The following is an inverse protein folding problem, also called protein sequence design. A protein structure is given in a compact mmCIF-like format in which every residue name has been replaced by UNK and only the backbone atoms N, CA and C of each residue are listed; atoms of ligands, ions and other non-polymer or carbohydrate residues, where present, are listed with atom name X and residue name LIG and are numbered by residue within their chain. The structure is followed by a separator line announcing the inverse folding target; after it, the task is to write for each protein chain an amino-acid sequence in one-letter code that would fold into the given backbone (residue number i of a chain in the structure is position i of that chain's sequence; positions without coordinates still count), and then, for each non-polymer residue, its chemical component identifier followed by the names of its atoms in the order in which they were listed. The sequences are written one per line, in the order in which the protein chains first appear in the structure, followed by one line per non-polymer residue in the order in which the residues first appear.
data_IF_983148058127
#
_entry.id   IF_983148058127
#
_cell.length_a   1.000
_cell.length_b   1.000
_cell.length_c   1.000
_cell.angle_alpha   90.00
_cell.angle_beta   90.00
_cell.angle_gamma   90.00
#
_symmetry.space_group_name_H-M   'P 1'
#
loop_
_entity.id
_entity.type
_entity.pdbx_description
1 polymer ?
#
# COMPACT_ATOMS: atom_id res chain seq x y z
N UNK A 1 8.92 22.56 23.44
CA UNK A 1 8.74 20.94 23.64
C UNK A 1 8.58 20.69 21.91
N UNK A 2 9.88 19.93 21.88
CA UNK A 2 10.12 18.92 20.78
C UNK A 2 8.70 18.18 21.15
N UNK A 3 7.98 17.86 19.87
CA UNK A 3 8.50 16.83 19.10
C UNK A 3 8.10 16.49 17.51
N UNK A 4 8.86 16.73 16.54
CA UNK A 4 8.53 16.82 15.60
C UNK A 4 9.17 15.68 14.61
N UNK A 5 8.23 14.61 14.73
CA UNK A 5 8.28 13.09 14.51
C UNK A 5 7.19 12.93 13.64
N UNK A 6 6.98 14.18 12.38
CA UNK A 6 6.70 13.39 11.20
C UNK A 6 7.36 13.93 9.72
N UNK A 7 8.55 12.97 9.66
CA UNK A 7 9.27 13.18 8.92
C UNK A 7 10.41 12.10 8.53
N UNK A 8 10.18 10.96 8.73
CA UNK A 8 10.72 9.39 8.21
C UNK A 8 9.51 9.09 7.74
N UNK A 9 10.07 8.66 6.54
CA UNK A 9 9.58 7.79 5.19
C UNK A 9 10.24 6.26 5.80
N UNK A 10 9.80 5.47 6.61
CA UNK A 10 9.79 3.95 6.83
C UNK A 10 9.61 3.49 6.43
N UNK A 11 10.53 2.52 5.68
CA UNK A 11 10.78 1.67 4.78
C UNK A 11 9.78 0.19 5.73
N UNK A 12 8.90 0.54 6.61
CA UNK A 12 8.69 -0.47 7.36
C UNK A 12 6.91 -0.47 7.61
N UNK A 13 6.39 -1.62 7.48
CA UNK A 13 5.07 -2.26 8.11
C UNK A 13 4.63 -1.23 9.52
N UNK A 14 3.90 -0.54 9.17
CA UNK A 14 3.09 -0.13 10.61
C UNK A 14 1.97 -1.03 11.23
N UNK A 15 2.40 -1.08 12.74
CA UNK A 15 1.39 -1.82 13.52
C UNK A 15 0.18 -1.45 13.55
N UNK A 16 -0.66 -2.24 13.58
CA UNK A 16 -2.15 -1.94 13.72
C UNK A 16 -2.89 -1.93 12.28
N UNK A 17 -1.78 -1.34 11.03
CA UNK A 17 -2.30 -1.35 9.82
C UNK A 17 -3.25 -2.39 8.80
N UNK A 18 -4.35 -2.47 8.71
CA UNK A 18 -4.38 -4.00 8.08
C UNK A 18 -3.96 -3.71 6.63
N UNK A 19 -3.75 -3.02 6.24
CA UNK A 19 -3.20 -3.06 5.05
C UNK A 19 -1.59 -3.54 4.87
N UNK A 20 -0.72 -3.24 6.21
CA UNK A 20 0.71 -3.72 5.93
C UNK A 20 0.64 -5.11 6.76
N UNK A 21 -0.84 -5.73 7.23
CA UNK A 21 -1.29 -7.28 7.82
C UNK A 21 -1.20 -7.79 6.34
N UNK A 22 -2.02 -7.54 5.61
CA UNK A 22 -2.59 -7.73 4.15
C UNK A 22 -0.98 -8.09 3.74
N UNK A 23 -0.33 -6.57 3.29
CA UNK A 23 1.30 -6.70 2.36
C UNK A 23 2.22 -7.60 2.55
N UNK A 24 2.10 -8.18 4.33
CA UNK A 24 3.11 -8.73 4.46
C UNK A 24 2.88 -10.48 5.46
N UNK A 25 1.70 -10.61 4.51
CA UNK A 25 0.91 -12.31 4.90
C UNK A 25 0.42 -12.69 6.09
N UNK A 26 0.13 -11.48 7.03
CA UNK A 26 -0.37 -11.53 8.42
C UNK A 26 -2.01 -11.59 8.52
N UNK A 27 -2.48 -12.02 7.30
CA UNK A 27 -4.09 -12.00 7.06
C UNK A 27 -3.76 -13.52 6.01
N UNK A 28 -5.25 -13.61 6.23
CA UNK A 28 -6.06 -15.17 5.47
C UNK A 28 -6.59 -14.51 3.99
N UNK A 29 -6.17 -12.98 3.70
CA UNK A 29 -6.57 -12.50 2.43
C UNK A 29 -5.60 -13.22 1.14
N UNK A 30 -6.20 -13.39 -0.02
CA UNK A 30 -5.70 -13.69 -0.77
C UNK A 30 -5.19 -13.20 -1.86
N UNK A 31 -3.95 -13.13 -1.94
CA UNK A 31 -3.35 -11.82 -2.72
C UNK A 31 -3.20 -12.41 -3.72
N UNK A 32 -3.51 -11.31 -5.13
CA UNK A 32 -3.69 -12.23 -6.87
C UNK A 32 -1.68 -11.67 -7.07
N UNK A 33 -1.51 -10.95 -7.30
CA UNK A 33 -0.27 -10.50 -7.56
C UNK A 33 0.54 -9.87 -6.79
N UNK A 34 2.27 -10.17 -6.52
CA UNK A 34 2.95 -9.84 -5.75
C UNK A 34 4.13 -8.89 -6.60
N UNK A 35 4.43 -8.00 -6.14
CA UNK A 35 5.92 -7.59 -6.54
C UNK A 35 7.00 -7.21 -5.58
N UNK A 36 8.14 -6.38 -5.47
CA UNK A 36 9.16 -6.21 -4.71
C UNK A 36 8.46 -4.48 -4.07
N UNK A 37 7.40 -4.04 -4.49
CA UNK A 37 7.28 -2.84 -3.41
C UNK A 37 5.62 -2.79 -3.57
N UNK A 38 5.07 -3.65 -4.47
CA UNK A 38 3.15 -3.72 -4.15
C UNK A 38 3.18 -5.01 -4.20
N UNK A 39 1.27 -5.23 -3.00
CA UNK A 39 0.70 -6.29 -3.44
C UNK A 39 -0.70 -5.77 -4.19
N UNK A 40 -1.66 -6.58 -5.30
CA UNK A 40 -2.37 -6.62 -5.17
C UNK A 40 -3.44 -7.53 -4.59
N UNK A 41 -4.81 -7.42 -4.15
CA UNK A 41 -5.57 -8.29 -3.85
C UNK A 41 -7.19 -7.85 -4.13
N UNK A 42 -8.48 -8.97 -3.77
CA UNK A 42 -9.28 -8.46 -3.69
C UNK A 42 -9.83 -7.30 -2.76
N UNK A 43 -11.15 -6.29 -2.79
CA UNK A 43 -11.43 -5.73 -2.39
C UNK A 43 -12.57 -6.55 -1.19
N UNK A 44 -12.87 -6.28 -0.18
CA UNK A 44 -13.55 -7.24 0.90
C UNK A 44 -15.19 -6.56 0.55
N UNK A 45 -15.07 -5.24 0.03
CA UNK A 45 -16.32 -5.02 -0.27
C UNK A 45 -16.11 -4.06 -1.88
N UNK A 46 -16.46 -5.34 -2.68
CA UNK A 46 -16.25 -4.67 -4.14
C UNK A 46 -17.69 -4.14 -4.65
N UNK A 47 -17.07 -3.21 -5.12
CA UNK A 47 -18.10 -2.35 -6.32
C UNK A 47 -18.37 -2.33 -7.76
N UNK A 48 -17.30 -3.65 -8.21
CA UNK A 48 -17.29 -3.58 -9.63
C UNK A 48 -17.05 -5.12 -10.00
N UNK A 49 -17.19 -5.74 -10.94
CA UNK A 49 -17.26 -6.94 -11.16
C UNK A 49 -15.46 -7.78 -11.13
N UNK A 50 -14.68 -6.43 -11.60
CA UNK A 50 -13.39 -6.52 -11.01
C UNK A 50 -12.68 -5.42 -10.32
N UNK A 51 -12.81 -5.79 -9.29
CA UNK A 51 -12.78 -4.53 -8.12
C UNK A 51 -11.69 -5.36 -7.60
N UNK A 52 -10.08 -4.86 -7.39
CA UNK A 52 -9.11 -5.03 -7.06
C UNK A 52 -8.52 -3.85 -6.41
N UNK A 53 -7.81 -4.04 -4.92
CA UNK A 53 -6.85 -3.08 -4.31
C UNK A 53 -5.19 -3.10 -4.35
N UNK A 54 -5.10 -1.85 -5.32
CA UNK A 54 -3.57 -2.36 -5.56
C UNK A 54 -2.24 -1.35 -4.24
N UNK A 55 -2.08 -2.22 -3.21
CA UNK A 55 -1.21 -1.29 -2.13
C UNK A 55 -0.04 -1.01 -1.98
N UNK A 56 0.78 -0.50 -1.67
CA UNK A 56 2.58 -0.23 -1.79
C UNK A 56 2.48 -1.33 -0.19
N UNK A 57 4.00 -1.95 -0.36
CA UNK A 57 4.63 -2.53 1.30
C UNK A 57 4.84 -1.35 1.51
N UNK A 58 5.66 -0.38 1.18
CA UNK A 58 5.84 0.62 1.89
C UNK A 58 4.38 1.12 2.70
N UNK A 59 4.41 1.36 3.68
CA UNK A 59 3.22 2.30 4.83
C UNK A 59 3.01 3.52 4.32
N UNK A 60 2.73 4.54 3.36
CA UNK A 60 2.37 5.66 2.91
C UNK A 60 1.04 6.04 4.10
N UNK A 61 0.32 6.90 4.48
CA UNK A 61 -0.62 7.37 5.82
C UNK A 61 -1.94 7.12 4.94
N UNK A 62 -1.53 8.55 3.83
CA UNK A 62 -2.49 9.04 3.00
C UNK A 62 -1.79 9.86 1.68
N UNK A 63 -2.38 10.36 0.78
CA UNK A 63 -1.57 11.23 -0.96
C UNK A 63 -0.81 12.27 -0.37
N UNK A 64 -1.06 12.69 0.79
CA UNK A 64 -0.51 13.75 1.40
C UNK A 64 1.05 13.67 1.49
N UNK A 65 1.28 12.45 1.86
CA UNK A 65 2.39 12.22 2.20
C UNK A 65 3.47 11.03 1.22
N UNK A 66 2.82 11.54 -0.24
CA UNK A 66 3.74 10.93 -1.28
C UNK A 66 4.94 12.40 -1.33
N UNK A 67 5.58 11.23 -2.15
CA UNK A 67 7.26 11.92 -1.95
C UNK A 67 7.63 11.94 -3.71
N UNK A 68 8.51 12.91 -4.14
CA UNK A 68 9.11 12.26 -5.35
C UNK A 68 9.76 10.77 -5.54
N UNK A 69 10.18 10.40 -4.67
CA UNK A 69 10.37 8.75 -4.80
C UNK A 69 9.45 7.83 -4.55
N UNK A 70 7.84 8.49 -4.35
CA UNK A 70 7.09 7.47 -4.71
C UNK A 70 6.42 7.62 -6.05
N UNK A 71 6.90 8.57 -6.90
CA UNK A 71 6.65 8.34 -8.74
C UNK A 71 6.38 7.09 -9.63
N UNK A 72 7.41 6.03 -8.87
CA UNK A 72 7.45 4.87 -9.55
C UNK A 72 6.22 3.84 -9.57
N UNK A 73 5.46 4.13 -8.02
CA UNK A 73 4.19 3.70 -7.71
C UNK A 73 3.28 4.08 -8.42
N UNK A 74 3.12 5.24 -8.44
CA UNK A 74 2.36 5.62 -9.55
C UNK A 74 2.11 5.09 -10.94
N UNK A 75 3.26 5.03 -11.56
CA UNK A 75 3.37 4.42 -12.83
C UNK A 75 2.80 3.13 -13.47
N UNK A 76 3.22 1.92 -11.96
CA UNK A 76 2.36 0.58 -12.14
C UNK A 76 0.90 0.60 -12.45
N UNK A 77 0.11 1.82 -11.93
CA UNK A 77 -1.26 2.15 -11.64
C UNK A 77 -1.84 2.26 -13.52
N UNK A 78 -0.60 2.67 -14.10
CA UNK A 78 -1.49 2.87 -15.36
C UNK A 78 -1.24 1.84 -16.55
N UNK A 79 -0.62 0.51 -16.20
CA UNK A 79 -0.48 -0.41 -17.22
C UNK A 79 -1.88 -1.55 -17.34
N UNK A 80 -2.71 -1.02 -16.46
CA UNK A 80 -4.04 -2.06 -16.21
C UNK A 80 -5.03 -1.07 -16.55
N UNK A 81 -5.16 0.45 -17.19
CA UNK A 81 -5.92 0.62 -17.91
C UNK A 81 -5.63 0.12 -19.26
#
# INVERSE_FOLDING_TARGET
MENNTEGKSMLTPKDGCIFCSIAYGKTNQTVCFETNDLVIFHDHLPKAQYHFQCVPKKHIRNAKYLTHEDIPLGKLWLCFM
#
